data_IF_110768737034
#
_entry.id   IF_110768737034
#
_cell.length_a   1.000
_cell.length_b   1.000
_cell.length_c   1.000
_cell.angle_alpha   90.00
_cell.angle_beta   90.00
_cell.angle_gamma   90.00
#
_symmetry.space_group_name_H-M   'P 1'
#
loop_
_entity.id
_entity.type
_entity.pdbx_description
1 polymer ?
#
# COMPACT_ATOMS: atom_id res chain seq x y z
N UNK A 1 -17.53 -12.67 12.32
CA UNK A 1 -16.37 -13.70 12.10
C UNK A 1 -16.39 -13.13 10.29
N UNK A 2 -15.59 -12.42 9.84
CA UNK A 2 -15.50 -13.04 7.83
C UNK A 2 -14.44 -14.17 7.77
N UNK A 3 -15.29 -14.10 7.08
CA UNK A 3 -14.74 -15.67 6.41
C UNK A 3 -13.33 -16.17 5.70
N UNK A 4 -12.58 -16.65 6.24
CA UNK A 4 -10.99 -16.25 5.79
C UNK A 4 -10.97 -16.21 3.75
N UNK A 5 -11.80 -16.74 3.40
CA UNK A 5 -12.23 -16.39 1.71
C UNK A 5 -12.43 -14.91 1.33
N UNK A 6 -12.43 -13.66 2.45
CA UNK A 6 -13.12 -12.94 1.84
C UNK A 6 -11.76 -11.81 2.31
N UNK A 7 -10.65 -12.13 2.65
CA UNK A 7 -9.34 -10.79 3.12
C UNK A 7 -8.88 -10.65 1.73
N UNK A 8 -8.76 -9.41 1.56
CA UNK A 8 -7.61 -8.71 0.93
C UNK A 8 -6.01 -8.93 1.14
N UNK A 9 -5.20 -9.60 0.57
CA UNK A 9 -3.84 -10.06 0.41
C UNK A 9 -3.48 -8.63 -0.31
N UNK A 10 -2.71 -7.59 0.76
CA UNK A 10 -1.75 -6.26 0.16
C UNK A 10 -0.48 -6.62 1.03
N UNK A 11 -0.04 -8.16 0.65
CA UNK A 11 2.11 -7.90 1.22
C UNK A 11 2.49 -7.68 0.45
N UNK A 12 1.94 -7.73 -1.07
CA UNK A 12 3.11 -6.85 -2.27
C UNK A 12 3.22 -5.62 -2.14
N UNK A 13 2.70 -5.18 -1.92
CA UNK A 13 2.47 -3.85 -1.16
C UNK A 13 3.98 -3.10 -0.54
N UNK A 14 4.04 -3.71 0.38
CA UNK A 14 5.49 -3.21 1.46
C UNK A 14 6.63 -4.44 0.98
N UNK A 15 7.96 -4.12 0.51
CA UNK A 15 8.41 -5.43 0.61
C UNK A 15 8.79 -5.81 1.87
N UNK A 16 9.31 -6.70 2.09
CA UNK A 16 10.06 -7.21 3.34
C UNK A 16 11.66 -7.12 3.18
N UNK A 17 11.99 -7.24 4.45
CA UNK A 17 13.22 -7.25 4.56
C UNK A 17 13.77 -7.75 6.04
N UNK A 18 15.04 -8.44 5.94
CA UNK A 18 15.48 -8.72 7.30
C UNK A 18 15.83 -7.74 8.16
N UNK A 19 15.40 -7.43 9.39
CA UNK A 19 15.73 -6.55 9.83
C UNK A 19 17.00 -5.86 10.42
N UNK A 20 17.74 -6.99 10.30
CA UNK A 20 19.40 -7.20 10.86
C UNK A 20 19.66 -6.73 9.53
N UNK A 21 20.00 -6.83 8.29
CA UNK A 21 20.03 -6.68 6.98
C UNK A 21 20.20 -4.98 6.62
N UNK A 22 21.67 -4.54 7.37
CA UNK A 22 21.76 -3.27 7.54
C UNK A 22 23.17 -2.72 7.58
N UNK A 23 24.22 -3.66 7.54
CA UNK A 23 25.64 -3.35 7.97
C UNK A 23 26.65 -3.04 7.16
N UNK A 24 25.96 -2.80 5.58
CA UNK A 24 26.32 -2.31 4.12
C UNK A 24 26.11 -1.23 3.98
N UNK A 25 26.78 -0.25 3.00
CA UNK A 25 26.94 1.30 2.95
C UNK A 25 25.34 2.02 3.69
N UNK A 26 26.03 2.94 3.99
CA UNK A 26 25.41 3.60 4.75
C UNK A 26 24.91 4.91 4.06
N UNK A 27 23.78 4.51 3.60
CA UNK A 27 22.92 5.64 2.85
C UNK A 27 21.88 6.69 3.82
N UNK A 28 22.55 7.80 3.74
CA UNK A 28 21.98 8.65 4.77
C UNK A 28 21.19 9.52 3.95
N UNK A 29 19.31 9.22 4.36
CA UNK A 29 17.96 9.70 3.93
C UNK A 29 17.72 10.40 5.05
N UNK A 30 17.48 11.36 4.87
CA UNK A 30 16.18 12.60 5.89
C UNK A 30 15.24 11.81 6.79
N UNK A 31 15.25 12.57 7.90
CA UNK A 31 13.75 12.03 8.55
C UNK A 31 13.07 12.35 7.67
N UNK A 32 11.59 11.54 7.25
CA UNK A 32 10.65 11.18 6.98
C UNK A 32 9.31 11.69 7.93
N UNK A 33 8.85 13.06 8.04
CA UNK A 33 7.75 12.89 8.90
C UNK A 33 6.26 13.06 8.20
N UNK A 34 6.28 12.98 7.12
CA UNK A 34 5.05 12.81 6.61
C UNK A 34 5.14 11.84 5.11
N UNK A 35 4.31 10.90 4.58
CA UNK A 35 4.33 10.24 3.61
C UNK A 35 3.50 10.90 2.50
N UNK A 36 3.99 11.51 1.23
CA UNK A 36 2.45 11.75 0.39
C UNK A 36 2.00 10.92 -0.27
N UNK A 37 1.03 9.98 -0.42
CA UNK A 37 0.36 9.39 -1.66
C UNK A 37 1.31 8.88 -2.63
N UNK A 38 1.61 10.18 -3.39
CA UNK A 38 2.32 10.38 -4.66
C UNK A 38 3.90 9.71 -4.59
N UNK A 39 3.84 9.29 -3.48
CA UNK A 39 5.68 8.92 -3.00
C UNK A 39 5.53 7.74 -2.81
N UNK A 40 4.20 6.76 -2.78
CA UNK A 40 4.08 5.05 -3.05
C UNK A 40 3.78 4.55 -4.07
N UNK A 41 3.45 5.82 -5.08
CA UNK A 41 3.56 4.92 -6.56
C UNK A 41 4.94 4.53 -6.77
N UNK A 42 4.74 3.80 -7.74
CA UNK A 42 6.05 3.14 -7.85
C UNK A 42 7.17 3.90 -8.80
N UNK A 43 8.14 4.19 -8.53
CA UNK A 43 9.18 5.13 -8.90
C UNK A 43 9.25 6.56 -7.40
N UNK A 44 8.35 6.48 -7.02
CA UNK A 44 8.37 7.37 -5.88
C UNK A 44 10.00 7.01 -4.96
N UNK A 45 10.27 8.23 -4.50
CA UNK A 45 11.40 8.46 -3.54
C UNK A 45 11.11 7.39 -2.71
N UNK A 46 10.01 7.19 -2.14
CA UNK A 46 9.77 6.47 -0.47
C UNK A 46 10.04 5.12 -0.77
N UNK A 47 8.80 4.41 -1.59
CA UNK A 47 9.05 3.27 -1.86
C UNK A 47 10.19 2.10 -2.26
N UNK A 48 11.67 2.79 -3.02
CA UNK A 48 12.65 1.72 -2.52
C UNK A 48 13.00 1.60 -1.04
N UNK A 49 13.38 2.81 -0.65
CA UNK A 49 13.70 2.34 0.89
C UNK A 49 12.69 1.91 1.79
N UNK A 50 11.24 2.45 1.87
CA UNK A 50 10.67 1.63 2.55
C UNK A 50 10.34 0.11 2.79
N UNK A 51 10.90 -0.85 3.80
CA UNK A 51 10.33 -2.36 4.07
C UNK A 51 9.60 -2.23 4.99
N UNK A 52 8.88 -3.58 5.53
CA UNK A 52 8.14 -4.36 6.45
C UNK A 52 9.71 -5.12 7.15
N UNK A 53 9.19 -5.15 8.31
CA UNK A 53 10.32 -6.34 8.89
C UNK A 53 9.72 -8.11 8.28
N UNK A 54 10.88 -8.68 8.07
CA UNK A 54 10.22 -10.04 8.13
C UNK A 54 9.58 -10.92 9.02
N UNK A 55 9.72 -10.52 10.86
CA UNK A 55 8.68 -10.82 11.50
C UNK A 55 7.49 -10.26 11.42
N UNK A 56 7.45 -9.30 10.68
CA UNK A 56 5.92 -9.04 10.78
C UNK A 56 4.91 -9.59 9.98
N UNK A 57 3.55 -9.89 10.92
CA UNK A 57 2.93 -10.29 10.27
C UNK A 57 2.00 -9.91 8.57
N UNK A 58 1.20 -10.48 8.16
CA UNK A 58 1.48 -10.37 6.69
C UNK A 58 0.06 -9.52 6.51
N UNK A 59 0.16 -8.66 4.77
CA UNK A 59 -1.01 -7.56 5.37
C UNK A 59 -2.30 -8.30 4.71
N UNK A 60 -2.47 -9.14 5.06
CA UNK A 60 -3.79 -10.10 4.40
C UNK A 60 -4.94 -10.24 5.52
N UNK A 61 -5.10 -9.20 6.06
CA UNK A 61 -6.01 -9.52 7.31
C UNK A 61 -7.72 -8.52 7.62
N UNK A 62 -7.32 -7.87 6.52
CA UNK A 62 -8.57 -7.01 6.24
C UNK A 62 -9.63 -6.94 5.07
N UNK A 63 -10.80 -6.90 5.27
CA UNK A 63 -11.92 -7.00 4.31
C UNK A 63 -11.78 -6.89 3.32
N UNK A 64 -12.53 -6.24 2.24
CA UNK A 64 -12.95 -5.44 1.24
C UNK A 64 -13.65 -4.03 1.34
N UNK A 65 -14.02 -4.38 2.80
CA UNK A 65 -14.92 -2.91 3.07
C UNK A 65 -14.32 -2.39 3.73
N UNK A 66 -13.13 -3.10 4.78
CA UNK A 66 -12.15 -1.98 6.39
C UNK A 66 -11.26 -1.54 4.78
N UNK A 67 -10.69 -2.09 3.99
CA UNK A 67 -9.97 -1.38 2.70
C UNK A 67 -10.27 -0.08 2.56
N UNK A 68 -11.77 -0.13 1.90
CA UNK A 68 -12.45 1.14 1.22
C UNK A 68 -12.81 1.97 2.17
N UNK A 69 -13.45 1.65 3.54
CA UNK A 69 -13.43 2.54 4.58
C UNK A 69 -12.44 3.55 5.10
N UNK A 70 -10.95 2.82 4.94
CA UNK A 70 -9.90 3.71 5.46
C UNK A 70 -9.62 4.61 3.96
N UNK A 71 -10.08 4.19 2.92
CA UNK A 71 -9.88 5.41 1.68
C UNK A 71 -10.74 6.34 2.17
N UNK A 72 -11.94 6.24 1.81
CA UNK A 72 -12.71 7.03 2.66
C UNK A 72 -12.36 8.30 3.31
N UNK A 73 -11.93 7.48 4.48
CA UNK A 73 -11.53 8.20 5.40
C UNK A 73 -10.31 9.28 4.87
N UNK A 74 -9.10 8.68 3.67
CA UNK A 74 -8.18 9.06 3.59
C UNK A 74 -8.93 10.52 2.77
N UNK A 75 -10.01 10.25 1.70
CA UNK A 75 -10.23 11.29 0.67
C UNK A 75 -11.11 12.02 1.33
N UNK A 76 -11.65 12.14 2.33
CA UNK A 76 -12.52 13.11 3.13
C UNK A 76 -11.64 14.03 3.96
N UNK A 77 -10.24 13.65 4.15
CA UNK A 77 -9.43 14.15 4.80
C UNK A 77 -9.84 13.70 6.81
N UNK A 78 -10.62 13.36 7.09
CA UNK A 78 -10.58 12.45 8.33
C UNK A 78 -9.37 12.09 8.92
N UNK A 79 -9.25 12.20 9.91
CA UNK A 79 -8.06 11.48 11.19
C UNK A 79 -7.83 9.94 10.72
N UNK A 80 -6.94 9.84 10.15
CA UNK A 80 -6.27 8.55 10.20
C UNK A 80 -5.13 8.46 10.64
N UNK A 81 -5.11 7.54 11.44
CA UNK A 81 -3.74 7.36 13.36
C UNK A 81 -2.28 7.25 12.45
N UNK A 82 -1.26 8.33 12.81
CA UNK A 82 -0.02 7.89 12.52
C UNK A 82 0.65 6.59 12.07
N UNK A 83 1.68 6.43 11.32
CA UNK A 83 1.80 4.79 11.09
C UNK A 83 3.42 5.25 12.01
N UNK A 84 4.28 4.15 12.28
CA UNK A 84 5.49 4.26 13.60
C UNK A 84 6.44 3.65 12.57
N UNK A 85 7.59 4.56 12.86
CA UNK A 85 8.82 3.86 11.60
C UNK A 85 9.86 4.12 12.35
N UNK A 86 10.43 2.78 11.76
CA UNK A 86 12.34 3.05 12.53
C UNK A 86 12.83 3.10 11.68
N UNK A 87 14.16 3.91 11.26
CA UNK A 87 15.07 3.94 10.61
C UNK A 87 16.02 3.62 10.60
N UNK A 88 16.91 2.56 9.99
CA UNK A 88 17.94 2.13 9.67
C UNK A 88 19.20 2.62 8.55
N UNK A 89 20.69 2.26 8.69
CA UNK A 89 20.99 2.92 7.68
C UNK A 89 20.63 2.91 6.19
N UNK A 90 20.11 1.62 6.11
CA UNK A 90 19.75 1.34 4.52
C UNK A 90 18.38 1.69 4.13
N UNK A 91 17.15 1.16 5.47
CA UNK A 91 15.71 1.18 5.07
C UNK A 91 15.18 1.89 5.76
N UNK A 92 13.58 2.34 5.74
CA UNK A 92 12.80 2.82 6.74
C UNK A 92 11.86 1.85 6.83
N UNK A 93 12.00 1.12 7.79
CA UNK A 93 11.18 0.01 8.27
C UNK A 93 9.82 0.28 9.03
N UNK A 94 8.36 -0.17 8.40
CA UNK A 94 7.16 -0.31 9.22
C UNK A 94 6.93 -0.82 9.99
N UNK A 95 6.78 -0.40 11.29
CA UNK A 95 6.79 -1.44 12.64
C UNK A 95 5.50 -1.21 13.08
N UNK A 96 4.74 0.03 12.82
CA UNK A 96 3.13 0.04 13.00
C UNK A 96 2.58 0.61 11.73
N UNK A 97 1.15 0.53 11.14
CA UNK A 97 0.42 0.58 10.48
C UNK A 97 0.67 0.35 9.14
N UNK A 98 1.40 -0.75 8.66
CA UNK A 98 1.14 -1.51 7.60
C UNK A 98 0.53 -1.70 6.53
N UNK A 99 -0.97 -2.42 7.57
CA UNK A 99 -1.93 -2.00 6.80
C UNK A 99 -2.10 -1.06 5.72
N UNK A 100 -1.91 -0.02 7.20
CA UNK A 100 -2.60 1.32 6.32
C UNK A 100 -2.02 2.27 4.91
N UNK A 101 -0.67 1.85 5.05
CA UNK A 101 0.21 2.16 4.11
C UNK A 101 0.29 1.05 2.93
N UNK A 102 0.18 0.18 2.88
CA UNK A 102 -0.28 -0.99 2.02
C UNK A 102 -1.89 -0.69 1.49
N UNK A 103 -2.97 0.00 1.75
CA UNK A 103 -4.24 0.33 1.68
C UNK A 103 -3.69 1.26 0.19
N UNK A 104 -3.78 2.60 0.97
CA UNK A 104 -3.04 3.80 0.13
C UNK A 104 -2.32 2.75 -1.12
N UNK A 105 -1.11 2.18 -0.84
CA UNK A 105 -0.62 1.74 -2.68
C UNK A 105 -1.28 1.15 -3.18
N UNK A 106 -2.03 0.25 -2.56
CA UNK A 106 -2.79 -0.86 -3.63
C UNK A 106 -3.83 0.39 -4.17
N UNK A 107 -4.43 1.40 -4.12
CA UNK A 107 -5.38 2.18 -4.55
C UNK A 107 -4.66 2.99 -5.70
N UNK A 108 -3.35 2.96 -5.20
CA UNK A 108 -2.18 4.16 -6.19
C UNK A 108 -2.12 3.23 -7.49
N UNK A 109 -1.66 1.76 -7.16
CA UNK A 109 -1.19 0.96 -8.53
C UNK A 109 -2.52 -0.10 -9.05
N UNK A 110 -3.67 0.74 -8.14
CA UNK A 110 -4.86 0.04 -9.00
C UNK A 110 -4.37 -1.96 -8.33
N UNK A 111 -3.53 -2.23 -7.34
CA UNK A 111 -3.41 -3.71 -7.24
C UNK A 111 -3.74 -3.86 -5.98
N UNK A 112 -4.84 -4.39 -6.06
CA UNK A 112 -5.30 -5.20 -4.39
C UNK A 112 -5.00 -6.53 -4.23
N UNK A 113 -4.03 -7.31 -4.62
CA UNK A 113 -4.04 -8.56 -4.38
C UNK A 113 -3.83 -9.65 -5.39
N UNK A 114 -4.34 -8.44 -6.74
CA UNK A 114 -4.41 -9.62 -8.04
C UNK A 114 -3.45 -8.61 -9.28
N UNK A 115 -3.05 -7.78 -9.37
CA UNK A 115 -2.52 -6.82 -9.64
C UNK A 115 -1.02 -7.05 -10.47
N UNK A 116 -0.28 -5.81 -10.70
CA UNK A 116 1.25 -6.57 -11.64
C UNK A 116 1.79 -6.75 -10.32
N UNK A 117 2.05 -5.74 -9.59
CA UNK A 117 2.82 -5.82 -7.82
C UNK A 117 2.56 -7.43 -7.32
N UNK A 118 1.63 -8.31 -6.80
CA UNK A 118 1.02 -9.09 -6.61
C UNK A 118 1.32 -10.49 -7.64
N UNK A 119 1.37 -10.45 -8.87
CA UNK A 119 1.53 -11.20 -9.87
C UNK A 119 3.25 -11.67 -9.53
N UNK A 120 3.94 -10.46 -9.54
CA UNK A 120 5.52 -10.66 -9.07
C UNK A 120 5.90 -11.14 -8.11
N UNK A 121 5.42 -10.77 -6.96
CA UNK A 121 5.55 -11.77 -5.68
C UNK A 121 5.09 -12.96 -5.19
N UNK A 122 3.97 -13.27 -5.81
CA UNK A 122 3.22 -14.64 -5.60
C UNK A 122 3.17 -15.56 -7.20
N UNK A 123 4.41 -15.41 -7.80
CA UNK A 123 4.47 -15.96 -8.94
C UNK A 123 3.68 -16.57 -10.15
N UNK A 124 2.73 -15.74 -10.72
CA UNK A 124 1.73 -15.82 -11.33
C UNK A 124 0.78 -16.91 -10.56
N UNK A 125 0.62 -17.62 -9.81
CA UNK A 125 -0.13 -18.71 -9.16
C UNK A 125 -1.03 -17.49 -8.00
N UNK A 126 -1.64 -16.60 -8.37
CA UNK A 126 -2.96 -16.31 -7.40
C UNK A 126 -4.46 -16.84 -7.18
N UNK A 127 -4.34 -17.49 -6.32
CA UNK A 127 -5.78 -18.43 -5.98
C UNK A 127 -7.07 -17.47 -6.28
N UNK A 128 -8.04 -18.23 -6.79
CA UNK A 128 -9.14 -17.49 -7.00
C UNK A 128 -10.12 -16.90 -6.21
N UNK A 129 -10.07 -17.29 -4.49
CA UNK A 129 -10.21 -16.29 -3.04
C UNK A 129 -9.88 -14.91 -3.34
N UNK A 130 -8.52 -15.27 -3.79
CA UNK A 130 -7.54 -13.91 -3.58
C UNK A 130 -7.66 -12.91 -4.46
N UNK A 131 -8.20 -13.41 -5.86
CA UNK A 131 -8.78 -12.57 -6.75
C UNK A 131 -10.20 -11.97 -6.63
N UNK A 132 -10.95 -13.04 -6.09
CA UNK A 132 -12.46 -12.90 -5.70
C UNK A 132 -12.61 -11.18 -5.00
N UNK A 133 -11.92 -11.64 -3.99
CA UNK A 133 -11.43 -10.60 -2.81
C UNK A 133 -11.01 -9.10 -3.35
N UNK A 134 -10.06 -9.18 -4.31
CA UNK A 134 -9.06 -8.22 -5.21
C UNK A 134 -10.64 -7.25 -5.53
N UNK A 135 -11.24 -8.17 -6.99
CA UNK A 135 -12.23 -7.65 -7.76
C UNK A 135 -13.20 -6.65 -6.93
N UNK A 136 -13.71 -7.44 -5.70
CA UNK A 136 -14.66 -7.21 -4.96
C UNK A 136 -14.31 -5.64 -4.10
N UNK A 137 -12.95 -5.49 -4.06
CA UNK A 137 -12.50 -4.18 -3.54
C UNK A 137 -12.21 -3.18 -4.91
N UNK A 138 -11.87 -3.66 -5.82
CA UNK A 138 -11.22 -2.94 -7.07
C UNK A 138 -13.05 -2.17 -6.89
N UNK A 139 -14.69 -2.99 -7.03
CA UNK A 139 -15.49 -2.44 -7.60
C UNK A 139 -16.01 -1.79 -6.33
N UNK A 140 -15.86 -1.62 -4.98
CA UNK A 140 -16.12 -1.09 -4.16
C UNK A 140 -15.43 0.29 -3.82
N UNK A 141 -14.27 0.33 -4.26
CA UNK A 141 -13.50 1.45 -4.37
C UNK A 141 -14.12 2.36 -5.50
N UNK A 142 -14.10 1.53 -6.55
CA UNK A 142 -15.07 2.52 -8.11
C UNK A 142 -16.11 3.47 -7.73
N UNK A 143 -16.99 2.34 -6.99
CA UNK A 143 -18.46 2.92 -6.91
C UNK A 143 -18.55 3.71 -5.30
N UNK A 144 -17.79 3.87 -4.72
CA UNK A 144 -17.66 4.89 -3.64
C UNK A 144 -16.95 5.93 -3.29
N UNK A 145 -15.77 6.04 -3.68
CA UNK A 145 -14.37 6.76 -3.76
C UNK A 145 -13.69 6.80 -5.38
N UNK A 146 -13.92 6.31 -6.20
CA UNK A 146 -13.33 6.63 -7.16
C UNK A 146 -11.91 5.89 -7.48
N UNK A 147 -11.24 5.85 -8.65
CA UNK A 147 -9.92 5.05 -8.64
C UNK A 147 -8.99 6.08 -8.75
N UNK A 148 -7.89 6.14 -8.48
CA UNK A 148 -6.36 6.97 -8.00
C UNK A 148 -5.91 7.36 -9.67
N UNK A 149 -6.27 6.52 -11.17
CA UNK A 149 -6.37 7.02 -11.99
C UNK A 149 -6.99 8.46 -12.63
N UNK A 150 -8.40 8.08 -11.93
CA UNK A 150 -9.52 9.08 -12.28
C UNK A 150 -9.16 10.47 -11.33
N UNK A 151 -8.84 10.18 -10.36
CA UNK A 151 -8.19 11.96 -9.30
C UNK A 151 -6.97 11.98 -10.05
N UNK A 152 -6.02 11.29 -10.86
CA UNK A 152 -4.80 11.83 -11.26
C UNK A 152 -4.53 12.44 -12.27
N UNK A 153 -5.85 11.75 -13.58
CA UNK A 153 -6.48 12.76 -14.82
C UNK A 153 -6.73 14.08 -14.10
N UNK A 154 -7.35 14.77 -13.36
CA UNK A 154 -7.95 15.18 -12.96
C UNK A 154 -7.17 16.31 -12.83
N UNK A 155 -5.96 16.25 -12.22
CA UNK A 155 -4.83 17.24 -11.37
C UNK A 155 -3.89 17.13 -13.14
N UNK A 156 -3.96 16.43 -13.69
CA UNK A 156 -3.13 16.40 -14.97
C UNK A 156 -3.67 17.53 -16.09
N UNK A 157 -4.79 17.14 -15.77
CA UNK A 157 -5.72 18.29 -17.22
C UNK A 157 -5.90 19.88 -16.46
N UNK A 158 -5.59 19.65 -14.80
CA UNK A 158 -5.71 21.19 -14.54
C UNK A 158 -4.27 21.93 -14.73
N UNK A 159 -3.30 21.25 -14.83
CA UNK A 159 -2.32 21.82 -15.17
C UNK A 159 -1.78 21.84 -16.67
N UNK A 160 -2.60 21.53 -17.83
CA UNK A 160 -2.98 21.39 -18.96
C UNK A 160 -3.10 22.58 -19.42
N UNK A 161 -4.46 23.58 -18.38
CA UNK A 161 -5.02 24.43 -18.78
C UNK A 161 -4.51 26.11 -18.56
N UNK A 162 -3.66 25.98 -17.31
CA UNK A 162 -2.69 27.02 -16.80
C UNK A 162 -1.42 26.93 -17.20
#
# INVERSE_FOLDING_TARGET
MAGKGNLVNLDAMIKREDFAAGDGENSTFETINNISVRDLVSGGFTMPILRKPDFQRETNHWTPEQVVSLLECYVNGDLIPSVILWKSPSYLFVIDGGHRLSVLKAWVEDDYGDGQLSHKMFGHEISAEQRKAAEKTRKLVKDRIGTWGYYKSLIDNIVVVN
#
